data_IF_798317002075
#
_entry.id   IF_798317002075
#
_cell.length_a   1.000
_cell.length_b   1.000
_cell.length_c   1.000
_cell.angle_alpha   90.00
_cell.angle_beta   90.00
_cell.angle_gamma   90.00
#
_symmetry.space_group_name_H-M   'P 1'
#
loop_
_entity.id
_entity.type
_entity.pdbx_description
1 polymer ?
#
# COMPACT_ATOMS: atom_id res chain seq x y z
N UNK A 1 -24.59 -9.52 -6.61
CA UNK A 1 -23.25 -8.48 -5.90
C UNK A 1 -22.69 -7.79 -7.07
N UNK A 2 -22.99 -6.39 -7.39
CA UNK A 2 -22.59 -5.95 -8.91
C UNK A 2 -21.37 -4.82 -8.66
N UNK A 3 -20.23 -4.67 -9.45
CA UNK A 3 -19.83 -3.38 -9.84
C UNK A 3 -19.06 -3.29 -8.77
N UNK A 4 -17.90 -3.84 -8.37
CA UNK A 4 -16.82 -3.20 -7.71
C UNK A 4 -15.42 -3.91 -8.17
N UNK A 5 -14.39 -2.84 -9.04
CA UNK A 5 -13.49 -2.96 -9.39
C UNK A 5 -12.68 -4.17 -8.61
N UNK A 6 -11.86 -5.25 -8.39
CA UNK A 6 -10.94 -5.97 -7.90
C UNK A 6 -9.58 -4.61 -6.87
N UNK A 7 -9.43 -3.64 -8.15
CA UNK A 7 -8.21 -2.69 -7.79
C UNK A 7 -8.93 -2.11 -5.97
N UNK A 8 -10.36 -2.16 -5.66
CA UNK A 8 -11.44 -1.07 -5.23
C UNK A 8 -10.77 -2.57 -3.34
N UNK A 9 -10.59 -3.58 -3.78
CA UNK A 9 -10.00 -4.07 -2.70
C UNK A 9 -8.99 -4.07 -2.10
N UNK A 10 -7.97 -3.93 -2.99
CA UNK A 10 -6.66 -3.42 -2.36
C UNK A 10 -6.38 -2.22 -2.03
N UNK A 11 -7.03 -1.38 -2.35
CA UNK A 11 -7.21 0.09 -2.14
C UNK A 11 -7.95 0.12 -0.40
N UNK A 12 -8.88 -0.62 -0.42
CA UNK A 12 -9.27 -1.10 0.95
C UNK A 12 -8.11 -1.42 2.10
N UNK A 13 -7.91 -2.67 1.36
CA UNK A 13 -6.65 -3.29 2.21
C UNK A 13 -5.70 -2.51 2.65
N UNK A 14 -4.88 -1.07 2.00
CA UNK A 14 -3.85 -0.52 1.97
C UNK A 14 -5.14 0.82 3.07
N UNK A 15 -6.24 1.25 2.79
CA UNK A 15 -6.57 2.29 3.95
C UNK A 15 -7.04 1.92 5.34
N UNK A 16 -7.50 0.11 5.04
CA UNK A 16 -7.27 -0.20 6.67
C UNK A 16 -6.10 -0.33 7.51
N UNK A 17 -5.16 -0.54 7.01
CA UNK A 17 -3.49 -0.73 7.33
C UNK A 17 -2.97 0.63 7.62
N UNK A 18 -3.14 1.71 6.96
CA UNK A 18 -2.78 3.14 7.32
C UNK A 18 -3.79 3.73 8.23
N UNK A 19 -5.07 3.19 8.52
CA UNK A 19 -5.79 2.87 10.16
C UNK A 19 -4.91 2.57 11.47
N UNK A 20 -4.64 1.05 10.77
CA UNK A 20 -3.87 0.56 11.62
C UNK A 20 -2.81 1.06 12.52
N UNK A 21 -2.08 1.66 11.26
CA UNK A 21 -0.74 2.27 12.00
C UNK A 21 -0.81 3.39 12.50
N UNK A 22 -2.13 4.23 12.07
CA UNK A 22 -2.81 5.65 12.47
C UNK A 22 -2.47 5.52 14.16
N UNK A 23 -3.41 4.55 14.64
CA UNK A 23 -3.88 3.98 15.70
C UNK A 23 -3.11 3.43 16.65
N UNK A 24 -2.21 2.66 16.28
CA UNK A 24 -1.00 2.00 16.52
C UNK A 24 0.15 1.86 16.64
N UNK A 25 0.81 3.08 15.83
CA UNK A 25 2.17 2.82 14.90
C UNK A 25 3.13 3.47 16.17
N UNK A 26 2.97 3.80 17.31
CA UNK A 26 3.33 3.91 18.41
C UNK A 26 3.91 3.04 19.18
N UNK A 27 2.98 1.98 19.42
CA UNK A 27 3.14 0.56 19.73
C UNK A 27 3.35 -0.41 19.11
N UNK A 28 2.96 -0.59 17.86
CA UNK A 28 3.41 -1.73 16.96
C UNK A 28 5.35 -1.95 16.88
N UNK A 29 5.54 -0.80 16.73
CA UNK A 29 7.15 -0.42 16.00
C UNK A 29 8.28 0.22 17.13
N UNK A 30 7.86 0.11 18.43
CA UNK A 30 8.51 -0.06 19.51
C UNK A 30 9.97 -0.95 19.56
N UNK A 31 10.96 -0.34 18.95
CA UNK A 31 12.34 -1.36 18.75
C UNK A 31 12.54 -2.44 20.06
N UNK A 32 11.79 -2.07 21.30
CA UNK A 32 12.22 -2.62 22.59
C UNK A 32 10.97 -3.36 23.36
N UNK A 33 10.53 -4.72 23.38
CA UNK A 33 9.61 -5.16 24.17
C UNK A 33 8.74 -5.34 22.92
N UNK A 34 8.04 -6.60 22.45
CA UNK A 34 6.92 -7.01 22.84
C UNK A 34 7.21 -8.33 21.68
N UNK A 35 7.02 -9.70 22.44
CA UNK A 35 6.86 -11.24 21.42
C UNK A 35 5.88 -11.14 20.74
N UNK A 36 4.71 -10.25 21.11
CA UNK A 36 3.07 -10.37 20.36
C UNK A 36 2.92 -9.25 19.69
N UNK A 37 3.93 -8.44 19.21
CA UNK A 37 3.11 -7.27 18.46
C UNK A 37 2.91 -7.90 17.12
N UNK A 38 1.77 -6.82 16.41
CA UNK A 38 1.08 -7.41 15.18
C UNK A 38 2.70 -7.55 14.24
N UNK A 39 3.00 -8.12 13.48
CA UNK A 39 4.31 -8.22 12.85
C UNK A 39 4.26 -6.78 12.20
N UNK A 40 5.94 -6.69 11.46
CA UNK A 40 6.59 -5.50 11.14
C UNK A 40 5.36 -4.51 10.02
N UNK A 41 6.09 -3.60 9.76
CA UNK A 41 5.26 -2.84 8.53
C UNK A 41 5.85 -3.92 7.00
N UNK A 42 6.59 -4.24 6.98
CA UNK A 42 6.82 -5.71 6.20
C UNK A 42 5.58 -6.35 6.38
N UNK A 43 5.48 -6.74 7.10
CA UNK A 43 4.11 -8.53 7.13
C UNK A 43 2.78 -7.64 7.19
N UNK A 44 2.72 -6.42 7.35
CA UNK A 44 1.33 -5.91 7.38
C UNK A 44 1.11 -5.57 5.89
N UNK A 45 2.42 -4.92 5.15
CA UNK A 45 2.29 -4.67 3.43
C UNK A 45 2.37 -6.36 2.62
N UNK A 46 3.15 -6.99 2.89
CA UNK A 46 3.08 -8.16 2.18
C UNK A 46 1.70 -8.49 1.66
N UNK A 47 0.36 -8.77 2.92
CA UNK A 47 -1.04 -8.66 2.35
C UNK A 47 -1.40 -7.62 1.03
N UNK A 48 -1.01 -6.83 0.86
CA UNK A 48 -1.07 -6.27 -0.45
C UNK A 48 -0.63 -6.99 -1.65
N UNK A 49 0.76 -7.32 -1.50
CA UNK A 49 1.87 -8.52 -2.78
C UNK A 49 0.70 -9.51 -3.31
N UNK A 50 0.34 -10.05 -2.80
CA UNK A 50 -0.83 -11.12 -2.66
C UNK A 50 -1.99 -10.59 -3.72
N UNK A 51 -2.63 -9.75 -2.74
CA UNK A 51 -3.80 -9.28 -3.74
C UNK A 51 -3.02 -8.31 -5.13
N UNK A 52 -2.18 -7.80 -5.20
CA UNK A 52 -1.67 -7.21 -6.69
C UNK A 52 -1.01 -7.71 -7.05
N UNK A 53 -0.65 -9.26 -6.71
CA UNK A 53 0.15 -10.27 -7.64
C UNK A 53 -1.23 -10.80 -8.94
N UNK A 54 -2.87 -10.86 -7.93
CA UNK A 54 -3.36 -11.69 -8.68
C UNK A 54 -4.47 -10.72 -9.47
N UNK A 55 -4.06 -9.59 -9.13
CA UNK A 55 -4.12 -7.84 -10.01
C UNK A 55 -3.68 -8.10 -11.71
N UNK A 56 -2.18 -7.95 -10.80
CA UNK A 56 -1.22 -8.19 -12.34
C UNK A 56 -1.68 -8.77 -13.28
N UNK A 57 -1.71 -10.37 -13.09
CA UNK A 57 -1.45 -11.57 -14.07
C UNK A 57 -3.29 -11.26 -14.83
N UNK A 58 -4.00 -11.21 -14.12
CA UNK A 58 -5.65 -10.36 -15.20
C UNK A 58 -5.25 -9.53 -15.53
N UNK A 59 -4.68 -8.52 -15.74
CA UNK A 59 -4.45 -6.85 -16.69
C UNK A 59 -3.61 -7.86 -17.72
N UNK A 60 -2.15 -8.58 -17.39
CA UNK A 60 -1.75 -8.91 -18.03
C UNK A 60 -2.66 -9.66 -19.23
N UNK A 61 -2.95 -10.99 -18.84
CA UNK A 61 -4.23 -11.57 -19.32
C UNK A 61 -5.25 -10.67 -20.35
N UNK A 62 -5.72 -9.59 -19.85
CA UNK A 62 -6.74 -8.72 -20.67
C UNK A 62 -5.65 -7.76 -21.84
N UNK A 63 -4.76 -7.91 -21.88
CA UNK A 63 -3.57 -6.63 -22.79
C UNK A 63 -3.45 -6.01 -22.57
N UNK A 64 -3.32 -4.99 -20.93
CA UNK A 64 -3.00 -4.31 -20.01
C UNK A 64 -1.84 -3.82 -19.18
N UNK A 65 -0.64 -4.37 -20.20
CA UNK A 65 0.66 -4.83 -19.56
C UNK A 65 0.97 -3.41 -18.22
N UNK A 66 0.40 -2.23 -19.05
CA UNK A 66 1.05 -1.11 -18.18
C UNK A 66 0.40 -0.50 -17.42
N UNK A 67 -1.10 -0.98 -17.27
CA UNK A 67 -1.93 -0.40 -16.07
C UNK A 67 -1.07 -1.85 -15.11
N UNK A 68 -0.64 -2.78 -15.45
CA UNK A 68 0.05 -4.38 -14.76
C UNK A 68 0.67 -3.74 -14.26
N UNK A 69 2.45 -3.06 -14.70
CA UNK A 69 3.05 -2.20 -14.25
C UNK A 69 3.30 -1.43 -13.42
N UNK A 70 2.18 -0.31 -13.39
CA UNK A 70 2.08 0.74 -12.43
C UNK A 70 1.28 0.10 -11.23
N UNK A 71 0.24 -0.87 -10.92
CA UNK A 71 -0.22 -1.82 -10.19
C UNK A 71 1.41 -1.96 -8.95
N UNK A 72 1.92 -3.08 -9.54
CA UNK A 72 3.83 -3.75 -9.35
C UNK A 72 4.08 -2.42 -8.61
N UNK A 73 4.88 -1.22 -9.79
CA UNK A 73 5.52 -0.60 -9.11
C UNK A 73 5.64 0.19 -8.00
N UNK A 74 3.86 0.65 -7.80
CA UNK A 74 3.00 0.82 -6.47
C UNK A 74 3.32 0.48 -5.18
N UNK A 75 2.92 -1.30 -5.47
CA UNK A 75 3.35 -1.77 -4.31
C UNK A 75 4.69 -2.13 -3.94
N UNK A 76 5.20 -2.47 -5.22
CA UNK A 76 6.84 -2.46 -4.47
C UNK A 76 7.07 -1.22 -4.00
N UNK A 77 7.05 0.29 -4.51
CA UNK A 77 7.44 1.06 -3.44
C UNK A 77 6.99 0.95 -2.48
N UNK A 78 5.83 0.42 -1.77
CA UNK A 78 5.14 0.82 -0.24
C UNK A 78 6.63 -0.18 0.16
N UNK A 79 6.13 -1.62 -0.05
CA UNK A 79 7.30 -2.39 0.53
C UNK A 79 8.37 -1.90 0.81
N UNK A 80 9.49 -1.18 -0.38
CA UNK A 80 10.35 -0.60 0.11
C UNK A 80 10.69 0.12 1.27
N UNK A 81 9.68 1.38 1.57
CA UNK A 81 9.47 2.01 2.68
C UNK A 81 9.28 1.19 3.42
N UNK A 82 8.22 0.32 3.53
CA UNK A 82 7.98 -0.89 5.04
C UNK A 82 9.12 -1.02 5.49
N UNK A 83 10.16 -1.78 4.42
CA UNK A 83 11.16 -2.36 4.65
C UNK A 83 12.45 -1.87 5.44
N UNK A 84 12.56 -0.24 4.71
CA UNK A 84 13.56 0.94 5.73
C UNK A 84 13.55 1.26 7.01
N UNK A 85 11.52 1.35 7.21
CA UNK A 85 10.95 1.72 8.05
C UNK A 85 11.33 0.29 9.18
N UNK A 86 11.09 -0.69 9.08
CA UNK A 86 11.21 -1.88 9.98
C UNK A 86 13.02 -1.76 10.38
N UNK A 87 13.66 -1.57 8.94
CA UNK A 87 15.38 -2.02 9.82
C UNK A 87 15.66 -0.28 10.25
N UNK A 88 14.28 0.63 10.88
CA UNK A 88 15.32 1.71 11.13
C UNK A 88 15.82 2.52 9.87
N UNK A 89 16.25 2.37 9.22
CA UNK A 89 16.83 3.33 7.73
C UNK A 89 16.24 4.77 7.33
N UNK A 90 15.30 4.64 7.84
CA UNK A 90 14.38 5.66 7.76
C UNK A 90 14.39 6.83 8.92
N UNK A 91 14.94 7.80 8.16
CA UNK A 91 14.97 9.23 9.05
C UNK A 91 14.30 10.32 9.37
N UNK A 92 14.37 10.99 10.52
CA UNK A 92 13.25 11.90 10.25
C UNK A 92 13.97 13.29 9.66
N UNK A 93 13.26 13.73 9.08
CA UNK A 93 13.93 14.85 7.93
C UNK A 93 12.81 16.35 8.25
N UNK A 94 13.35 17.63 8.47
CA UNK A 94 12.57 18.67 8.25
C UNK A 94 11.82 18.61 6.69
N UNK A 95 10.11 19.30 7.20
CA UNK A 95 9.49 19.87 6.02
C UNK A 95 10.02 20.75 5.48
N UNK A 96 9.93 20.75 4.15
CA UNK A 96 10.29 22.15 2.96
C UNK A 96 9.54 23.72 4.06
N UNK A 97 8.46 23.22 4.57
CA UNK A 97 7.30 23.96 5.49
C UNK A 97 7.92 24.10 6.55
N UNK A 98 8.76 25.06 7.39
CA UNK A 98 9.23 25.36 8.57
C UNK A 98 8.61 24.89 9.63
N UNK A 99 7.43 25.55 9.40
CA UNK A 99 5.96 25.53 10.85
C UNK A 99 5.58 24.08 10.81
N UNK A 100 5.36 23.54 10.16
CA UNK A 100 5.24 21.99 9.86
C UNK A 100 5.53 20.86 10.78
N UNK A 101 6.78 21.25 11.51
CA UNK A 101 7.58 20.25 12.23
C UNK A 101 8.56 19.07 11.07
N UNK A 102 9.23 18.10 11.88
CA UNK A 102 10.29 16.76 11.24
C UNK A 102 8.67 16.22 10.82
N UNK A 103 9.04 15.79 9.40
CA UNK A 103 8.34 14.38 9.45
C UNK A 103 9.37 12.81 10.26
N UNK A 104 8.71 12.24 10.95
CA UNK A 104 8.87 11.09 11.23
C UNK A 104 8.77 9.77 10.79
N UNK A 105 9.89 8.91 11.04
CA UNK A 105 9.63 7.70 10.01
C UNK A 105 8.37 6.90 9.79
N UNK A 106 7.38 7.28 10.90
CA UNK A 106 5.72 6.56 10.55
C UNK A 106 5.41 7.40 9.46
N UNK A 107 5.48 8.91 9.76
CA UNK A 107 4.60 9.83 9.06
C UNK A 107 5.36 9.53 7.58
N UNK A 108 6.21 8.78 7.16
CA UNK A 108 7.39 8.38 5.84
C UNK A 108 6.18 7.24 5.23
N UNK A 109 6.37 6.33 6.06
CA UNK A 109 5.45 5.06 6.21
C UNK A 109 3.96 5.51 5.13
N UNK A 110 3.31 6.06 6.01
CA UNK A 110 1.62 6.75 6.02
C UNK A 110 1.69 7.40 4.45
N UNK A 111 2.91 8.32 4.39
CA UNK A 111 2.79 9.22 3.35
C UNK A 111 3.09 8.20 1.58
N UNK A 112 3.49 7.19 2.08
CA UNK A 112 3.96 5.83 0.83
C UNK A 112 2.62 5.27 0.57
N UNK A 113 1.85 4.80 2.30
CA UNK A 113 0.77 4.11 1.78
C UNK A 113 -0.31 5.30 0.92
N UNK A 114 -0.39 6.43 1.61
CA UNK A 114 -1.30 7.32 0.39
C UNK A 114 -1.05 7.70 -0.96
N UNK A 115 0.77 7.28 -0.98
CA UNK A 115 0.83 8.09 -2.52
C UNK A 115 0.57 6.35 -3.26
N UNK A 116 0.45 5.30 -2.71
CA UNK A 116 -0.01 4.16 -2.84
C UNK A 116 -1.44 4.50 -3.47
N UNK A 117 -1.80 4.23 -2.61
CA UNK A 117 -3.33 4.60 -2.72
C UNK A 117 -3.79 5.75 -3.69
N UNK A 118 -3.61 6.51 -3.73
CA UNK A 118 -3.62 7.40 -4.95
C UNK A 118 -3.49 7.23 -6.19
N UNK A 119 -1.97 6.60 -6.87
CA UNK A 119 -1.92 6.12 -7.40
C UNK A 119 -3.13 4.68 -8.35
N UNK A 120 -3.52 3.91 -7.41
CA UNK A 120 -4.43 2.79 -7.47
C UNK A 120 -5.74 3.29 -7.79
N UNK A 121 -6.13 4.37 -7.02
CA UNK A 121 -7.50 5.20 -7.25
C UNK A 121 -7.37 5.55 -8.52
N UNK A 122 -6.49 6.44 -9.40
CA UNK A 122 -6.60 6.88 -10.28
C UNK A 122 -6.61 6.02 -11.35
N UNK A 123 -6.06 5.03 -11.20
CA UNK A 123 -5.76 3.51 -12.24
C UNK A 123 -7.13 2.85 -12.05
N UNK A 124 -8.08 2.59 -10.93
CA UNK A 124 -9.62 2.16 -10.67
C UNK A 124 -10.22 3.04 -11.85
N UNK A 125 -10.32 4.18 -11.70
CA UNK A 125 -11.08 5.50 -12.28
C UNK A 125 -10.58 5.36 -13.87
N UNK A 126 -9.64 4.99 -14.87
CA UNK A 126 -9.35 4.87 -15.73
C UNK A 126 -9.26 3.21 -16.32
N UNK A 127 -9.41 2.13 -15.81
CA UNK A 127 -9.19 1.30 -16.43
C UNK A 127 -10.89 0.73 -16.19
N UNK A 128 -11.44 0.54 -17.69
CA UNK A 128 -12.90 0.06 -17.97
C UNK A 128 -13.22 -0.97 -17.12
N UNK A 129 -14.80 -1.10 -16.45
CA UNK A 129 -15.11 -1.89 -15.94
C UNK A 129 -15.41 -2.92 -16.45
N UNK A 130 -15.38 -3.04 -17.91
CA UNK A 130 -15.50 -4.42 -18.94
C UNK A 130 -14.02 -5.07 -18.84
N UNK A 131 -13.36 -4.93 -18.26
CA UNK A 131 -12.29 -5.61 -18.19
C UNK A 131 -11.45 -6.23 -17.38
N UNK A 132 -13.06 -5.97 -16.27
CA UNK A 132 -12.88 -6.52 -14.96
C UNK A 132 -13.87 -8.08 -14.90
N UNK A 133 -14.47 -8.08 -16.16
CA UNK A 133 -15.59 -8.71 -16.27
C UNK A 133 -15.04 -10.52 -16.25
N UNK A 134 -15.71 -11.21 -14.95
CA UNK A 134 -15.06 -12.66 -14.56
C UNK A 134 -13.88 -12.37 -14.02
N UNK A 135 -13.64 -11.24 -13.35
CA UNK A 135 -12.38 -11.70 -11.97
C UNK A 135 -12.81 -13.02 -11.24
N UNK A 136 -13.61 -12.42 -10.75
CA UNK A 136 -14.65 -12.96 -9.01
C UNK A 136 -14.49 -14.40 -9.84
N UNK A 137 -14.96 -14.90 -10.67
CA UNK A 137 -14.83 -16.55 -11.70
C UNK A 137 -13.52 -16.71 -12.15
N UNK A 138 -12.11 -16.53 -12.30
CA UNK A 138 -11.27 -16.72 -12.66
C UNK A 138 -10.98 -17.95 -11.62
#
# INVERSE_FOLDING_TARGET
>A
MRDRSPIIHLLLAISDADDELGRFGDQLFEPTRQVDAPGGAVELTERFRAAAADLIVWLEMRGRPDDANEIDDAIASLIEVARAYDQGELRAWLRDDERAGPIEPIDQLQQAMNQAAGRLEDLADEIPAEVWQGYDDA
#
